data_IF_608382593219
#
_entry.id   IF_608382593219
#
_cell.length_a   1.000
_cell.length_b   1.000
_cell.length_c   1.000
_cell.angle_alpha   90.00
_cell.angle_beta   90.00
_cell.angle_gamma   90.00
#
_symmetry.space_group_name_H-M   'P 1'
#
loop_
_entity.id
_entity.type
_entity.pdbx_description
1 polymer ?
#
# COMPACT_ATOMS: atom_id res chain seq x y z
N UNK A 1 -13.27 -22.70 -8.56
CA UNK A 1 -15.07 -22.58 -7.39
C UNK A 1 -14.80 -21.68 -6.22
N UNK A 2 -15.44 -20.91 -6.21
CA UNK A 2 -15.32 -19.99 -4.64
C UNK A 2 -15.48 -20.91 -3.75
N UNK A 3 -14.97 -21.06 -2.63
CA UNK A 3 -15.19 -22.01 -1.35
C UNK A 3 -16.09 -21.04 -0.67
N UNK A 4 -16.74 -20.63 -0.80
CA UNK A 4 -17.81 -20.37 0.17
C UNK A 4 -18.75 -19.03 -0.53
N UNK A 5 -19.72 -19.09 -0.19
CA UNK A 5 -20.65 -17.64 -0.25
C UNK A 5 -21.15 -16.79 1.14
N UNK A 6 -21.02 -15.80 1.25
CA UNK A 6 -21.45 -14.80 2.42
C UNK A 6 -22.59 -14.16 2.23
N UNK A 7 -23.92 -14.94 3.12
CA UNK A 7 -25.51 -14.12 3.08
C UNK A 7 -24.87 -12.75 4.26
N UNK A 8 -25.91 -11.63 3.87
CA UNK A 8 -26.28 -10.89 4.49
C UNK A 8 -27.48 -10.60 4.59
N UNK A 9 -27.58 -9.62 5.68
CA UNK A 9 -29.07 -9.60 6.57
C UNK A 9 -29.63 -8.74 5.81
N UNK A 10 -30.98 -8.04 5.83
CA UNK A 10 -31.06 -6.98 5.36
C UNK A 10 -30.70 -5.67 5.85
N UNK A 11 -30.24 -5.67 7.40
CA UNK A 11 -29.00 -3.99 7.63
C UNK A 11 -27.93 -4.07 7.26
N UNK A 12 -27.88 -5.09 6.04
CA UNK A 12 -26.00 -5.10 5.73
C UNK A 12 -24.96 -6.68 6.61
N UNK A 13 -25.66 -6.78 7.55
CA UNK A 13 -24.53 -7.36 8.75
C UNK A 13 -24.43 -8.72 8.06
N UNK A 14 -23.62 -9.79 8.33
CA UNK A 14 -23.40 -10.75 7.38
C UNK A 14 -24.32 -11.75 8.43
N UNK A 15 -25.34 -12.46 7.92
CA UNK A 15 -26.02 -13.45 8.78
C UNK A 15 -25.23 -14.73 8.88
N UNK A 16 -24.94 -15.18 7.97
CA UNK A 16 -24.04 -16.73 7.89
C UNK A 16 -23.20 -16.51 6.72
N UNK A 17 -22.38 -17.64 6.65
CA UNK A 17 -21.12 -18.25 5.42
C UNK A 17 -21.26 -19.56 5.29
N UNK A 18 -22.08 -19.85 3.65
CA UNK A 18 -22.09 -21.12 3.51
C UNK A 18 -21.43 -21.57 2.39
N UNK A 19 -20.94 -22.75 2.84
CA UNK A 19 -19.70 -23.46 2.21
C UNK A 19 -19.84 -25.04 2.20
N UNK A 20 -19.28 -25.93 0.30
CA UNK A 20 -19.33 -27.09 0.47
C UNK A 20 -18.19 -27.60 0.99
N UNK A 21 -17.47 -27.09 1.56
CA UNK A 21 -15.90 -27.82 1.84
C UNK A 21 -16.39 -28.38 3.10
N UNK A 22 -15.93 -29.27 3.83
CA UNK A 22 -15.80 -30.62 4.92
C UNK A 22 -14.29 -30.69 5.11
N UNK A 23 -13.69 -31.38 6.01
CA UNK A 23 -12.73 -32.06 6.75
C UNK A 23 -11.61 -31.34 6.28
N UNK A 24 -10.19 -31.77 5.76
CA UNK A 24 -8.87 -30.64 5.82
C UNK A 24 -9.27 -29.71 4.90
N UNK A 25 -10.34 -29.88 3.95
CA UNK A 25 -10.26 -28.47 2.83
C UNK A 25 -10.80 -27.23 3.60
N UNK A 26 -11.79 -27.40 4.51
CA UNK A 26 -12.36 -26.69 5.12
C UNK A 26 -11.67 -25.69 6.25
N UNK A 27 -10.63 -26.56 6.93
CA UNK A 27 -9.12 -26.11 7.27
C UNK A 27 -7.97 -25.83 6.53
N UNK A 28 -7.82 -25.91 5.41
CA UNK A 28 -7.08 -25.38 4.58
C UNK A 28 -7.39 -23.93 4.14
N UNK A 29 -8.52 -23.63 4.35
CA UNK A 29 -9.57 -22.27 4.09
C UNK A 29 -8.91 -20.96 5.42
N UNK A 30 -7.94 -19.82 5.61
CA UNK A 30 -7.59 -18.97 6.45
C UNK A 30 -9.39 -17.97 6.46
N UNK A 31 -9.77 -18.14 5.60
CA UNK A 31 -11.48 -17.61 5.70
C UNK A 31 -12.11 -18.34 6.12
N UNK A 32 -11.96 -19.46 6.50
CA UNK A 32 -13.14 -20.40 6.88
C UNK A 32 -12.81 -20.74 8.50
N UNK A 33 -11.56 -21.02 8.35
CA UNK A 33 -11.01 -22.27 9.43
C UNK A 33 -11.22 -21.27 10.51
N UNK A 34 -11.81 -21.81 11.66
CA UNK A 34 -12.13 -21.59 12.80
C UNK A 34 -11.03 -22.36 14.17
N UNK A 35 -10.00 -23.36 13.48
CA UNK A 35 -9.21 -24.38 14.69
C UNK A 35 -10.16 -24.97 15.75
N UNK A 36 -9.47 -24.76 16.60
CA UNK A 36 -10.12 -25.35 17.82
C UNK A 36 -11.41 -24.82 18.23
N UNK A 37 -11.63 -23.31 17.85
CA UNK A 37 -13.04 -22.85 18.07
C UNK A 37 -14.56 -23.27 17.14
N UNK A 38 -13.81 -24.60 16.45
CA UNK A 38 -15.25 -25.26 15.72
C UNK A 38 -16.04 -25.49 16.66
N UNK A 39 -17.59 -25.71 16.83
CA UNK A 39 -18.22 -26.29 17.98
C UNK A 39 -18.22 -27.70 17.54
N UNK A 40 -19.13 -28.56 19.08
CA UNK A 40 -19.39 -29.53 18.78
C UNK A 40 -19.78 -30.16 17.28
N UNK A 41 -21.13 -29.14 17.00
CA UNK A 41 -21.90 -29.54 16.31
C UNK A 41 -21.56 -29.36 14.56
N UNK A 42 -20.65 -27.91 14.32
CA UNK A 42 -19.78 -27.67 13.23
C UNK A 42 -18.90 -28.67 13.17
N UNK A 43 -18.28 -29.79 13.91
CA UNK A 43 -17.55 -30.57 13.76
C UNK A 43 -18.23 -31.62 13.47
N UNK A 44 -19.01 -32.28 13.62
CA UNK A 44 -19.99 -32.90 13.13
C UNK A 44 -20.19 -33.30 11.81
N UNK A 45 -20.65 -32.10 11.54
CA UNK A 45 -21.49 -31.53 10.40
C UNK A 45 -20.76 -31.20 9.29
N UNK A 46 -19.49 -30.92 9.88
CA UNK A 46 -18.28 -30.71 8.83
C UNK A 46 -16.92 -31.67 8.34
N UNK A 47 -17.21 -32.60 9.46
CA UNK A 47 -16.59 -33.98 9.19
C UNK A 47 -14.76 -33.80 10.31
N UNK A 48 -15.15 -32.70 10.75
CA UNK A 48 -13.69 -32.33 11.58
C UNK A 48 -13.77 -33.24 12.89
N UNK A 49 -14.70 -34.01 13.23
CA UNK A 49 -14.46 -35.19 14.26
C UNK A 49 -13.03 -35.81 14.06
N UNK A 50 -12.12 -36.04 15.65
CA UNK A 50 -10.91 -36.68 14.79
C UNK A 50 -9.73 -35.61 14.19
N UNK A 51 -9.77 -34.26 14.01
CA UNK A 51 -9.10 -34.21 12.92
C UNK A 51 -8.38 -32.53 13.98
N UNK A 52 -9.29 -32.46 14.99
CA UNK A 52 -8.89 -31.59 16.15
C UNK A 52 -8.63 -31.90 17.21
N UNK A 53 -8.02 -31.10 18.03
CA UNK A 53 -8.30 -31.75 19.94
C UNK A 53 -9.26 -31.14 20.19
N UNK A 54 -9.68 -32.04 21.23
CA UNK A 54 -11.26 -32.29 21.80
C UNK A 54 -11.88 -30.94 22.80
N UNK A 55 -10.95 -30.11 23.20
CA UNK A 55 -11.33 -29.06 23.68
C UNK A 55 -11.59 -27.91 22.69
N UNK A 56 -12.82 -27.54 22.70
CA UNK A 56 -13.24 -26.16 22.01
C UNK A 56 -12.87 -25.11 22.82
N UNK A 57 -12.10 -24.17 21.91
CA UNK A 57 -12.10 -22.81 21.96
C UNK A 57 -12.75 -21.67 22.06
N UNK A 58 -12.74 -20.62 22.89
CA UNK A 58 -12.92 -19.07 22.76
C UNK A 58 -12.33 -18.55 21.38
N UNK A 59 -12.77 -17.61 20.89
CA UNK A 59 -11.64 -16.83 19.86
C UNK A 59 -10.56 -16.29 21.16
N UNK A 60 -11.17 -15.74 22.24
CA UNK A 60 -9.81 -15.15 23.00
C UNK A 60 -9.58 -15.63 23.45
N UNK A 61 -9.74 -17.66 23.82
CA UNK A 61 -8.62 -18.08 24.70
C UNK A 61 -7.90 -18.30 23.68
N UNK A 62 -8.11 -18.73 22.25
CA UNK A 62 -7.44 -18.91 20.97
C UNK A 62 -6.38 -17.45 20.72
N UNK A 63 -6.85 -16.29 21.29
CA UNK A 63 -6.22 -15.26 21.04
C UNK A 63 -4.69 -14.69 21.80
N UNK A 64 -5.03 -15.58 23.24
CA UNK A 64 -4.37 -15.69 24.36
C UNK A 64 -3.09 -16.32 24.30
N UNK A 65 -3.73 -17.50 23.83
CA UNK A 65 -2.32 -18.55 22.89
C UNK A 65 -1.14 -18.10 22.32
N UNK A 66 -2.45 -17.76 21.00
CA UNK A 66 -1.17 -16.99 19.77
C UNK A 66 -0.26 -15.40 20.28
N UNK A 67 -1.04 -14.50 21.07
CA UNK A 67 -0.09 -13.86 22.00
C UNK A 67 1.02 -13.99 22.42
N UNK A 68 0.90 -15.27 23.31
CA UNK A 68 1.96 -15.41 23.96
C UNK A 68 2.83 -16.57 23.29
N UNK A 69 2.71 -16.99 21.89
CA UNK A 69 3.44 -17.81 21.00
C UNK A 69 4.20 -16.18 20.46
N UNK A 70 3.40 -15.65 20.11
CA UNK A 70 4.17 -13.65 19.40
C UNK A 70 4.97 -13.55 19.99
N UNK A 71 5.31 -13.73 21.57
CA UNK A 71 6.78 -12.95 22.28
C UNK A 71 7.33 -13.91 22.43
N UNK A 72 7.40 -15.25 22.18
CA UNK A 72 8.44 -16.02 21.79
C UNK A 72 9.46 -15.86 20.64
N UNK A 73 9.16 -14.72 19.58
CA UNK A 73 9.76 -14.59 18.95
C UNK A 73 10.71 -12.87 19.38
N UNK A 74 11.95 -13.37 19.11
CA UNK A 74 12.99 -12.43 19.50
C UNK A 74 13.20 -11.15 18.55
N UNK A 75 13.00 -11.24 17.43
CA UNK A 75 13.45 -10.63 16.15
C UNK A 75 11.62 -10.42 15.59
N UNK A 76 11.82 -8.69 14.92
CA UNK A 76 11.03 -8.25 14.45
C UNK A 76 10.36 -8.88 12.91
N UNK A 77 11.05 -9.51 12.12
CA UNK A 77 11.09 -10.19 11.04
C UNK A 77 10.71 -11.41 11.75
N UNK A 78 10.50 -12.27 12.96
CA UNK A 78 10.76 -13.40 13.05
C UNK A 78 9.02 -13.21 13.67
N UNK A 79 8.78 -12.50 14.51
CA UNK A 79 7.21 -11.92 14.93
C UNK A 79 6.32 -11.62 13.20
N UNK A 80 6.68 -10.75 12.60
CA UNK A 80 6.42 -10.49 11.14
C UNK A 80 5.58 -11.57 10.24
N UNK A 81 6.98 -13.30 10.32
CA UNK A 81 6.61 -14.36 9.87
C UNK A 81 5.58 -14.76 10.28
N UNK A 82 5.88 -15.09 12.04
CA UNK A 82 4.63 -15.56 12.69
C UNK A 82 3.46 -15.19 12.60
N UNK A 83 3.12 -13.93 12.44
CA UNK A 83 2.02 -13.33 12.34
C UNK A 83 1.36 -13.69 11.18
N UNK A 84 2.38 -13.35 9.81
CA UNK A 84 1.71 -13.90 8.15
C UNK A 84 1.21 -15.12 8.71
N UNK A 85 2.13 -16.18 8.85
CA UNK A 85 1.51 -17.52 9.24
C UNK A 85 0.38 -18.07 9.92
N UNK A 86 -0.02 -17.24 10.76
CA UNK A 86 -1.17 -17.32 11.81
C UNK A 86 -2.43 -16.32 10.59
N UNK A 87 -1.86 -15.75 9.77
CA UNK A 87 -3.39 -15.05 8.82
C UNK A 87 -3.40 -15.89 8.00
N UNK A 88 -2.56 -17.16 7.34
CA UNK A 88 -2.74 -18.05 6.40
C UNK A 88 -2.92 -19.31 6.86
N UNK A 89 -3.26 -19.00 7.88
CA UNK A 89 -3.87 -20.33 8.66
C UNK A 89 -5.18 -19.46 9.02
N UNK A 90 -5.72 -18.61 10.08
CA UNK A 90 -6.89 -18.22 10.38
C UNK A 90 -7.16 -17.00 10.44
N UNK A 91 -7.47 -16.26 9.07
CA UNK A 91 -7.70 -14.76 9.37
C UNK A 91 -8.57 -14.13 10.65
N UNK A 92 -9.42 -14.73 10.88
CA UNK A 92 -9.94 -13.93 11.73
C UNK A 92 -9.46 -13.94 13.11
N UNK A 93 -8.90 -15.13 13.57
CA UNK A 93 -8.16 -15.26 14.35
C UNK A 93 -6.87 -14.48 14.81
N UNK A 94 -5.96 -14.10 13.51
CA UNK A 94 -4.81 -13.07 13.39
C UNK A 94 -5.55 -11.67 13.34
N UNK A 95 -6.84 -11.05 12.92
CA UNK A 95 -7.42 -9.92 12.83
C UNK A 95 -7.76 -9.52 14.40
N UNK A 96 -7.97 -10.73 15.32
CA UNK A 96 -8.54 -10.51 16.53
C UNK A 96 -6.99 -10.26 17.46
N UNK A 97 -6.23 -10.65 17.17
CA UNK A 97 -4.50 -10.73 18.21
C UNK A 97 -3.94 -9.42 17.65
N UNK A 98 -4.62 -9.09 16.32
CA UNK A 98 -3.62 -7.98 15.71
C UNK A 98 -4.71 -6.41 16.57
N UNK A 99 -5.71 -6.49 16.26
CA UNK A 99 -6.67 -5.46 16.73
C UNK A 99 -6.53 -5.32 18.59
N UNK A 100 -6.66 -6.97 19.08
CA UNK A 100 -6.31 -6.77 20.47
C UNK A 100 -4.82 -5.96 21.04
N UNK A 101 -4.08 -6.09 20.03
CA UNK A 101 -2.55 -5.52 20.52
C UNK A 101 -1.85 -4.58 19.37
N UNK A 102 -3.17 -3.64 19.04
CA UNK A 102 -2.70 -2.99 17.66
C UNK A 102 -1.55 -2.46 17.70
N UNK A 103 -0.77 -1.44 18.83
CA UNK A 103 -0.16 -0.65 18.82
C UNK A 103 1.03 -1.28 18.86
N UNK A 104 1.44 -2.81 19.39
CA UNK A 104 2.20 -3.37 19.21
C UNK A 104 2.51 -4.38 17.83
N UNK A 105 1.47 -4.78 17.46
CA UNK A 105 1.58 -5.51 15.89
C UNK A 105 1.56 -4.80 14.93
N UNK A 106 0.81 -3.00 14.78
CA UNK A 106 1.31 -2.95 13.39
C UNK A 106 2.34 -2.60 13.24
N UNK A 107 3.81 -1.75 13.72
CA UNK A 107 4.74 -1.76 13.63
C UNK A 107 5.78 -3.05 13.31
N UNK A 108 4.99 -4.10 13.30
CA UNK A 108 5.14 -5.70 12.97
C UNK A 108 4.84 -5.97 11.29
N UNK A 109 3.72 -5.81 11.68
CA UNK A 109 2.76 -6.24 9.98
C UNK A 109 3.48 -5.24 8.69
N UNK A 110 3.40 -4.01 9.76
CA UNK A 110 3.79 -3.01 8.49
C UNK A 110 4.88 -1.83 8.60
N UNK A 111 5.35 -0.35 8.74
CA UNK A 111 6.30 -0.04 8.56
C UNK A 111 7.05 -0.06 9.94
N UNK A 112 7.97 0.14 10.39
CA UNK A 112 9.54 -0.58 9.72
C UNK A 112 9.34 -1.80 9.18
N UNK A 113 9.04 -2.76 9.96
CA UNK A 113 9.52 -3.94 9.69
C UNK A 113 8.89 -5.16 8.02
N UNK A 114 8.11 -4.56 7.59
CA UNK A 114 7.79 -4.95 6.55
C UNK A 114 8.55 -4.29 5.18
N UNK A 115 9.63 -3.50 5.38
CA UNK A 115 11.20 -3.36 4.66
C UNK A 115 11.61 -4.13 4.84
N UNK A 116 11.91 -4.78 5.85
CA UNK A 116 13.07 -5.44 5.60
C UNK A 116 12.52 -7.38 5.45
N UNK A 117 11.02 -7.40 5.70
CA UNK A 117 10.58 -8.65 4.44
C UNK A 117 9.92 -8.50 3.70
N UNK A 118 10.05 -7.14 2.80
CA UNK A 118 10.53 -7.29 0.86
C UNK A 118 11.52 -7.48 0.64
N UNK A 119 12.28 -6.72 1.26
CA UNK A 119 14.01 -7.01 0.96
C UNK A 119 14.70 -8.50 1.13
N UNK A 120 13.68 -9.67 1.69
CA UNK A 120 13.98 -10.65 1.98
C UNK A 120 12.93 -11.61 1.32
N UNK A 121 11.90 -10.94 0.12
CA UNK A 121 10.65 -11.52 -0.12
C UNK A 121 10.72 -12.82 -1.15
N UNK A 122 11.67 -13.63 -1.57
CA UNK A 122 12.10 -14.37 -2.48
C UNK A 122 12.72 -15.58 -1.56
N UNK A 123 13.54 -15.19 -0.17
CA UNK A 123 14.15 -16.22 0.39
C UNK A 123 13.39 -16.70 0.96
N UNK A 124 11.91 -15.54 1.76
CA UNK A 124 11.05 -15.74 3.17
C UNK A 124 10.04 -16.86 2.34
N UNK A 125 9.56 -16.42 1.14
CA UNK A 125 8.75 -17.32 0.37
C UNK A 125 8.20 -18.83 0.81
N UNK A 126 7.10 -18.83 1.31
CA UNK A 126 6.42 -19.79 1.33
C UNK A 126 5.30 -19.91 0.78
N UNK A 127 4.11 -19.27 0.96
CA UNK A 127 2.80 -19.23 0.31
C UNK A 127 2.58 -18.07 -0.55
N UNK A 128 1.93 -18.28 -1.63
CA UNK A 128 1.72 -16.92 -2.64
C UNK A 128 0.10 -16.40 -2.21
N UNK A 129 0.36 -15.52 -1.64
CA UNK A 129 -0.52 -14.71 -1.63
C UNK A 129 -1.40 -13.38 -2.44
N UNK A 130 -2.52 -12.71 -3.00
CA UNK A 130 -2.46 -12.05 -3.82
C UNK A 130 -2.82 -12.41 -5.59
N UNK A 131 -2.35 -11.68 -6.28
CA UNK A 131 -2.21 -11.47 -7.19
C UNK A 131 -1.36 -11.13 -7.81
N UNK A 132 -0.24 -11.82 -8.71
CA UNK A 132 0.47 -11.27 -9.42
C UNK A 132 0.62 -11.26 -10.96
N UNK A 133 0.75 -10.57 -11.82
CA UNK A 133 0.97 -10.40 -13.20
C UNK A 133 2.13 -9.25 -13.78
N UNK A 134 3.00 -10.61 -14.48
CA UNK A 134 3.90 -10.01 -15.19
C UNK A 134 3.50 -9.79 -16.78
N UNK A 135 4.67 -8.39 -16.88
CA UNK A 135 4.67 -8.27 -18.34
C UNK A 135 4.79 -9.24 -18.92
N UNK A 136 5.09 -10.38 -19.38
CA UNK A 136 5.03 -11.21 -20.52
C UNK A 136 4.00 -12.18 -20.35
N UNK A 137 3.15 -11.96 -19.25
CA UNK A 137 2.00 -12.39 -19.23
C UNK A 137 0.69 -11.18 -20.04
N UNK A 138 0.97 -10.40 -20.14
CA UNK A 138 0.00 -9.34 -20.62
C UNK A 138 -0.79 -9.37 -21.10
N UNK A 139 -0.97 -10.22 -22.20
CA UNK A 139 -2.09 -10.52 -23.12
C UNK A 139 -2.92 -11.46 -22.58
N UNK A 140 -3.07 -11.94 -21.08
CA UNK A 140 -3.75 -13.13 -20.45
C UNK A 140 -4.19 -12.31 -19.30
N UNK A 141 -4.30 -11.19 -19.02
CA UNK A 141 -5.26 -10.27 -18.00
C UNK A 141 -6.01 -11.04 -17.61
N UNK A 142 -6.94 -10.54 -19.25
CA UNK A 142 -8.46 -11.00 -18.44
C UNK A 142 -8.62 -12.64 -18.09
N UNK A 143 -8.36 -13.04 -18.75
CA UNK A 143 -7.79 -14.94 -18.16
C UNK A 143 -7.18 -15.19 -16.59
N UNK A 144 -6.58 -14.55 -16.64
CA UNK A 144 -6.13 -14.28 -15.50
C UNK A 144 -7.20 -14.18 -13.91
N UNK A 145 -7.59 -12.96 -14.44
CA UNK A 145 -8.36 -12.06 -13.79
C UNK A 145 -10.24 -13.27 -13.13
N UNK A 146 -10.30 -13.78 -14.33
CA UNK A 146 -11.45 -15.04 -14.39
C UNK A 146 -11.26 -15.61 -13.41
N UNK A 147 -10.15 -16.54 -13.58
CA UNK A 147 -9.72 -17.51 -13.32
C UNK A 147 -9.35 -17.97 -11.71
N UNK A 148 -8.41 -16.15 -11.19
CA UNK A 148 -8.09 -16.36 -9.79
C UNK A 148 -8.51 -15.54 -8.94
N UNK A 149 -9.76 -14.82 -9.19
CA UNK A 149 -10.49 -13.42 -8.38
C UNK A 149 -12.14 -14.29 -7.83
N UNK A 150 -12.52 -13.74 -6.63
CA UNK A 150 -13.05 -13.31 -6.18
C UNK A 150 -14.36 -13.30 -6.81
N UNK A 151 -15.64 -12.97 -7.08
CA UNK A 151 -17.26 -12.69 -7.70
C UNK A 151 -16.98 -11.01 -7.40
N UNK A 152 -16.60 -10.52 -5.96
CA UNK A 152 -16.76 -9.17 -5.42
C UNK A 152 -15.11 -8.82 -4.98
N UNK A 153 -14.79 -8.00 -5.10
CA UNK A 153 -13.70 -6.40 -4.71
C UNK A 153 -13.83 -5.41 -4.90
N UNK A 154 -13.67 -4.90 -3.44
CA UNK A 154 -13.60 -3.46 -3.50
C UNK A 154 -12.72 -2.52 -3.19
N UNK A 155 -11.79 -3.09 -2.89
CA UNK A 155 -10.72 -2.37 -3.17
C UNK A 155 -9.36 -3.24 -3.52
N UNK A 156 -8.25 -2.63 -4.69
CA UNK A 156 -7.07 -3.48 -4.65
C UNK A 156 -5.97 -2.32 -4.05
N UNK A 157 -5.12 -3.12 -3.31
CA UNK A 157 -3.92 -1.89 -3.57
C UNK A 157 -2.90 -2.78 -4.49
N UNK A 158 -2.06 -1.84 -5.11
CA UNK A 158 -1.57 -2.47 -6.35
C UNK A 158 -0.31 -1.45 -6.40
N UNK A 159 1.30 -2.80 -6.58
CA UNK A 159 2.48 -1.87 -6.29
C UNK A 159 3.30 -2.38 -7.86
N UNK A 160 3.87 -1.85 -8.53
CA UNK A 160 5.38 -2.45 -9.16
C UNK A 160 6.40 -2.76 -8.39
N UNK A 161 6.72 -2.22 -6.82
CA UNK A 161 7.83 -2.57 -6.05
C UNK A 161 9.26 -1.51 -6.33
N UNK A 162 8.74 -0.20 -7.76
CA UNK A 162 9.84 0.08 -8.23
C UNK A 162 10.57 1.05 -7.06
N UNK A 163 9.28 1.76 -6.12
CA UNK A 163 10.17 2.77 -5.42
C UNK A 163 9.57 2.04 -3.61
N UNK A 164 9.65 1.35 -2.93
CA UNK A 164 9.72 1.00 -2.12
C UNK A 164 10.21 1.70 -0.96
N UNK A 165 9.24 2.17 -0.06
CA UNK A 165 9.66 3.13 1.13
C UNK A 165 10.92 4.06 0.76
N UNK A 166 12.28 3.67 1.98
CA UNK A 166 13.51 3.95 1.45
C UNK A 166 14.35 3.16 1.01
N UNK A 167 13.60 1.87 0.62
CA UNK A 167 14.66 1.07 0.24
C UNK A 167 14.93 0.35 -1.46
N UNK A 168 13.89 1.68 -1.82
CA UNK A 168 14.17 1.59 -3.68
C UNK A 168 13.81 0.70 -4.59
N UNK A 169 14.02 -0.03 -5.57
CA UNK A 169 13.58 -1.14 -6.38
C UNK A 169 13.95 -2.33 -5.50
N UNK A 170 12.40 -3.13 -5.19
CA UNK A 170 12.27 -4.67 -4.31
C UNK A 170 11.68 -5.70 -5.43
N UNK A 171 11.25 -4.77 -7.09
CA UNK A 171 10.13 -5.83 -7.98
C UNK A 171 9.42 -6.98 -7.26
N UNK A 172 9.00 -7.88 -7.90
CA UNK A 172 7.95 -8.84 -7.00
C UNK A 172 7.98 -8.43 -5.24
N UNK A 173 9.12 -8.18 -4.71
CA UNK A 173 9.09 -8.30 -3.10
C UNK A 173 8.07 -7.29 -2.70
N UNK A 174 7.85 -6.15 -3.58
CA UNK A 174 6.07 -5.38 -3.51
C UNK A 174 5.10 -5.74 -3.13
N UNK A 175 4.97 -7.06 -3.44
CA UNK A 175 3.72 -7.36 -2.73
C UNK A 175 3.47 -7.95 -1.42
N UNK A 176 4.62 -7.60 -0.56
CA UNK A 176 4.62 -7.87 1.10
C UNK A 176 3.75 -6.13 1.65
N UNK A 177 3.74 -5.15 1.00
CA UNK A 177 3.99 -3.65 1.24
C UNK A 177 2.15 -3.50 0.71
N UNK A 178 1.97 -4.57 -0.35
CA UNK A 178 0.23 -4.22 -0.74
C UNK A 178 -0.44 -5.07 0.05
N UNK A 179 0.29 -6.34 0.39
CA UNK A 179 -0.64 -7.27 1.41
C UNK A 179 -0.85 -6.35 2.78
N UNK A 180 0.25 -5.52 3.24
CA UNK A 180 0.35 -5.40 4.30
C UNK A 180 -1.00 -4.08 4.63
N UNK A 181 -0.65 -3.32 3.36
CA UNK A 181 -1.39 -2.13 3.41
C UNK A 181 -2.85 -2.45 3.44
N UNK A 182 -3.68 -3.52 3.31
CA UNK A 182 -4.43 -4.21 3.20
C UNK A 182 -5.16 -5.10 4.53
N UNK A 183 -3.98 -5.53 5.24
CA UNK A 183 -4.25 -5.98 6.54
C UNK A 183 -4.70 -4.44 7.65
N UNK A 184 -4.00 -3.39 7.27
CA UNK A 184 -4.13 -2.03 7.89
C UNK A 184 -5.44 -1.76 7.49
N UNK A 185 -5.89 -1.84 6.55
CA UNK A 185 -7.30 -1.20 5.83
C UNK A 185 -8.10 -2.18 6.51
N UNK A 186 -8.33 -3.93 6.94
CA UNK A 186 -9.00 -3.80 7.47
C UNK A 186 -9.22 -3.75 9.51
N UNK A 187 -7.81 -3.50 9.54
CA UNK A 187 -7.60 -3.22 11.23
C UNK A 187 -8.34 -1.85 11.45
N UNK A 188 -7.55 -0.96 11.07
CA UNK A 188 -8.20 0.45 10.88
C UNK A 188 -9.25 0.82 10.65
N UNK A 189 -9.87 0.45 9.34
CA UNK A 189 -11.05 0.87 8.60
C UNK A 189 -12.39 0.06 8.65
N UNK A 190 -12.22 -1.20 9.43
CA UNK A 190 -13.23 -2.00 9.16
C UNK A 190 -13.29 -2.66 7.65
N UNK A 191 -12.60 -2.88 7.17
CA UNK A 191 -12.81 -2.92 5.75
C UNK A 191 -12.55 -4.67 5.54
N UNK A 192 -13.77 -4.82 4.51
CA UNK A 192 -14.02 -6.61 4.78
C UNK A 192 -12.68 -7.67 4.35
N UNK A 193 -11.98 -8.22 4.59
CA UNK A 193 -11.15 -9.04 4.03
C UNK A 193 -11.28 -10.23 3.05
N UNK A 194 -12.45 -9.98 3.09
CA UNK A 194 -13.03 -11.58 1.65
C UNK A 194 -13.21 -9.96 0.58
N UNK A 195 -13.16 -8.82 0.82
CA UNK A 195 -13.62 -7.64 -0.30
C UNK A 195 -12.58 -7.16 -1.04
N UNK A 196 -10.88 -7.19 -0.44
CA UNK A 196 -9.81 -6.87 -0.56
C UNK A 196 -8.65 -7.82 -1.79
N UNK A 197 -7.43 -7.29 -2.56
CA UNK A 197 -7.17 -7.90 -3.23
C UNK A 197 -5.78 -7.18 -3.39
N UNK A 198 -4.52 -7.24 -3.01
CA UNK A 198 -2.85 -7.04 -2.92
C UNK A 198 -2.83 -7.05 -4.75
N UNK A 199 -1.93 -6.81 -5.11
CA UNK A 199 -1.57 -7.02 -6.87
C UNK A 199 -0.06 -6.36 -6.75
N UNK A 200 0.71 -7.19 -7.21
CA UNK A 200 2.02 -6.72 -7.76
C UNK A 200 1.98 -6.97 -9.58
N UNK A 201 2.09 -5.72 -9.63
CA UNK A 201 2.32 -5.75 -11.70
C UNK A 201 4.08 -5.94 -11.33
N UNK A 202 4.74 -7.15 -11.91
CA UNK A 202 5.90 -7.64 -11.99
C UNK A 202 6.36 -7.05 -13.91
N UNK A 203 6.85 -5.76 -13.84
CA UNK A 203 7.29 -5.29 -14.86
C UNK A 203 8.88 -5.34 -14.58
N UNK A 204 9.50 -6.29 -14.32
CA UNK A 204 11.12 -6.29 -14.17
C UNK A 204 11.14 -5.63 -12.97
N UNK A 205 12.92 -5.38 -12.78
CA UNK A 205 13.28 -4.54 -12.15
C UNK A 205 15.15 -3.90 -12.33
N UNK A 206 15.26 -2.98 -11.87
CA UNK A 206 16.80 -2.21 -12.34
C UNK A 206 18.03 -2.59 -10.95
N UNK A 207 17.00 -3.41 -10.18
CA UNK A 207 17.99 -3.64 -8.68
C UNK A 207 18.99 -4.92 -9.18
N UNK A 208 20.26 -4.91 -9.03
CA UNK A 208 21.21 -5.68 -10.03
C UNK A 208 21.19 -7.08 -8.94
N UNK A 209 21.23 -6.34 -7.43
CA UNK A 209 21.39 -7.36 -6.19
C UNK A 209 20.23 -8.96 -6.05
N UNK A 210 18.88 -7.90 -7.30
CA UNK A 210 17.78 -9.20 -7.28
C UNK A 210 17.68 -9.61 -8.43
N UNK A 211 18.39 -8.97 -9.41
CA UNK A 211 18.64 -9.86 -10.63
C UNK A 211 19.88 -10.65 -10.74
N UNK A 212 20.90 -10.90 -9.76
CA UNK A 212 22.17 -11.55 -9.92
C UNK A 212 21.63 -12.77 -8.35
N UNK A 213 20.59 -12.32 -7.80
CA UNK A 213 20.23 -13.49 -6.45
C UNK A 213 19.60 -14.83 -7.08
N UNK A 214 20.12 -16.01 -7.62
CA UNK A 214 19.67 -16.99 -7.27
C UNK A 214 18.03 -17.34 -7.18
N UNK A 215 17.90 -16.74 -6.39
CA UNK A 215 16.07 -17.21 -5.28
C UNK A 215 15.08 -16.22 -6.01
N UNK A 216 15.85 -15.14 -6.33
CA UNK A 216 14.79 -13.99 -7.07
C UNK A 216 13.81 -14.74 -7.75
N UNK A 217 12.36 -14.27 -7.30
CA UNK A 217 10.77 -15.28 -7.91
C UNK A 217 10.05 -14.36 -8.60
N UNK A 218 11.03 -13.04 -9.17
CA UNK A 218 9.99 -12.11 -10.13
C UNK A 218 11.25 -11.95 -11.61
N UNK A 219 10.01 -11.87 -12.27
CA UNK A 219 10.80 -11.99 -13.46
C UNK A 219 12.22 -11.12 -13.79
N UNK A 220 13.30 -12.29 -14.42
CA UNK A 220 14.73 -11.55 -14.26
C UNK A 220 14.70 -10.89 -15.61
N UNK A 221 14.14 -9.83 -15.37
CA UNK A 221 14.74 -8.69 -16.40
C UNK A 221 14.76 -7.19 -15.83
N UNK A 222 15.22 -6.66 -16.45
CA UNK A 222 15.29 -5.00 -16.35
C UNK A 222 13.83 -4.43 -16.46
N UNK A 223 13.83 -3.10 -15.81
CA UNK A 223 12.78 -2.73 -15.99
C UNK A 223 12.38 -2.44 -17.71
N UNK A 224 10.68 -2.44 -17.58
CA UNK A 224 10.10 -2.29 -18.92
C UNK A 224 10.25 -1.01 -20.13
N UNK A 225 10.47 -0.34 -21.06
CA UNK A 225 10.46 0.86 -20.85
C UNK A 225 8.94 1.90 -20.95
N UNK A 226 8.78 3.06 -20.63
CA UNK A 226 7.78 3.63 -20.06
C UNK A 226 6.77 3.78 -21.25
N UNK A 227 6.88 3.48 -22.71
CA UNK A 227 5.92 3.08 -23.12
C UNK A 227 5.29 1.55 -23.56
N UNK A 228 6.07 0.89 -23.07
CA UNK A 228 5.34 -0.70 -23.00
C UNK A 228 4.44 -0.88 -21.32
N UNK A 229 5.05 0.00 -20.23
CA UNK A 229 4.96 -0.08 -19.31
C UNK A 229 3.48 0.94 -18.82
N UNK A 230 3.30 1.89 -19.74
CA UNK A 230 1.60 2.58 -19.88
C UNK A 230 0.90 1.74 -20.75
N UNK A 231 1.05 1.11 -21.54
CA UNK A 231 0.47 0.26 -22.52
C UNK A 231 0.07 -1.10 -21.69
N UNK A 232 0.80 -1.86 -20.84
CA UNK A 232 0.52 -2.50 -19.75
C UNK A 232 -0.35 -2.10 -18.60
N UNK A 233 -0.34 -1.46 -18.26
CA UNK A 233 -1.00 -0.39 -17.37
C UNK A 233 -2.19 -0.18 -17.41
N UNK A 234 -2.48 0.14 -19.07
CA UNK A 234 -3.98 0.14 -19.65
C UNK A 234 -4.67 -0.61 -20.20
N UNK A 235 -4.06 -2.01 -20.29
CA UNK A 235 -4.51 -3.44 -20.25
C UNK A 235 -4.73 -3.67 -18.98
N UNK A 236 -4.50 -3.56 -17.81
CA UNK A 236 -4.76 -4.07 -16.80
C UNK A 236 -6.11 -3.27 -15.94
N UNK A 237 -5.79 -2.09 -15.98
CA UNK A 237 -7.07 -1.11 -15.76
C UNK A 237 -7.95 -1.51 -16.19
N UNK A 238 -7.98 -1.91 -18.26
CA UNK A 238 -9.32 -1.58 -18.65
C UNK A 238 -9.54 -3.36 -18.25
N UNK A 239 -9.16 -4.38 -17.60
CA UNK A 239 -9.52 -5.59 -17.30
C UNK A 239 -9.74 -5.28 -16.59
N UNK A 240 -9.38 -5.17 -15.21
CA UNK A 240 -10.00 -5.00 -13.80
C UNK A 240 -11.40 -4.22 -13.48
N UNK A 241 -11.03 -3.38 -13.94
CA UNK A 241 -12.06 -2.22 -13.95
C UNK A 241 -13.56 -3.07 -15.07
N UNK A 242 -13.34 -4.14 -16.05
CA UNK A 242 -14.14 -4.37 -16.68
C UNK A 242 -14.82 -5.56 -15.80
N UNK A 243 -14.23 -6.25 -15.35
CA UNK A 243 -14.25 -7.39 -14.35
C UNK A 243 -15.22 -6.73 -12.79
N UNK A 244 -14.70 -5.72 -12.49
CA UNK A 244 -15.05 -5.00 -10.95
C UNK A 244 -15.21 -3.42 -11.13
N UNK A 245 -16.65 -3.24 -11.48
CA UNK A 245 -16.69 -1.47 -12.19
C UNK A 245 -16.69 -0.23 -10.82
N UNK A 246 -16.73 -0.82 -10.23
CA UNK A 246 -16.77 0.06 -8.30
C UNK A 246 -15.37 -0.36 -7.77
N UNK A 247 -14.23 -0.75 -8.25
CA UNK A 247 -13.46 -1.10 -7.81
C UNK A 247 -12.68 0.35 -6.98
N UNK A 248 -11.65 0.30 -6.13
CA UNK A 248 -11.31 1.53 -5.64
C UNK A 248 -9.58 0.80 -6.04
N UNK A 249 -8.95 1.28 -6.95
CA UNK A 249 -7.47 0.79 -7.43
C UNK A 249 -6.47 1.84 -6.86
N UNK A 250 -5.96 1.52 -5.05
CA UNK A 250 -5.16 2.23 -4.57
C UNK A 250 -3.68 1.75 -4.84
N UNK A 251 -2.47 2.57 -5.45
CA UNK A 251 -1.48 2.81 -6.02
C UNK A 251 -0.62 2.81 -5.17
N UNK A 252 1.03 2.10 -4.64
CA UNK A 252 1.51 1.95 -3.63
C UNK A 252 3.18 1.74 -4.46
N UNK A 253 4.04 2.45 -3.50
CA UNK A 253 5.72 1.89 -3.93
C UNK A 253 5.56 2.38 -5.26
N UNK A 254 5.06 3.31 -6.37
CA UNK A 254 5.47 3.04 -7.52
C UNK A 254 7.14 3.78 -8.19
N UNK A 255 7.25 3.86 -9.15
CA UNK A 255 8.15 4.71 -9.59
C UNK A 255 7.54 6.21 -9.66
N UNK A 256 8.27 7.29 -9.85
CA UNK A 256 7.93 8.11 -9.91
C UNK A 256 7.07 9.05 -11.00
N UNK A 257 7.48 8.75 -11.85
CA UNK A 257 6.99 9.40 -13.29
C UNK A 257 6.17 8.10 -13.30
N UNK A 258 5.75 7.08 -12.98
CA UNK A 258 4.74 6.04 -13.01
C UNK A 258 3.66 6.42 -12.33
N UNK A 259 3.74 6.68 -11.17
CA UNK A 259 2.53 6.89 -10.25
C UNK A 259 2.19 8.55 -10.64
N UNK A 260 2.78 9.61 -11.09
CA UNK A 260 2.25 10.90 -11.93
C UNK A 260 1.58 10.30 -13.07
N UNK A 261 1.99 9.42 -13.64
CA UNK A 261 1.30 9.21 -15.23
C UNK A 261 -0.16 8.68 -14.73
N UNK A 262 0.25 7.80 -13.93
CA UNK A 262 -1.62 7.02 -13.48
C UNK A 262 -2.20 7.66 -12.96
N UNK A 263 -2.01 8.49 -12.10
CA UNK A 263 -3.44 9.73 -11.36
C UNK A 263 -3.19 11.09 -12.60
N UNK A 264 -2.37 11.44 -13.39
CA UNK A 264 -2.95 12.42 -14.19
C UNK A 264 -3.79 11.77 -15.34
N UNK A 265 -4.01 10.66 -15.75
CA UNK A 265 -4.22 9.95 -16.65
C UNK A 265 -5.57 9.24 -16.22
N UNK A 266 -5.45 9.04 -14.88
CA UNK A 266 -7.35 8.01 -14.46
C UNK A 266 -7.77 8.40 -13.60
N UNK A 267 -7.22 9.46 -12.96
CA UNK A 267 -8.37 10.11 -12.03
C UNK A 267 -9.49 10.52 -12.48
N UNK A 268 -10.18 11.25 -13.05
CA UNK A 268 -10.95 11.55 -13.58
C UNK A 268 -12.09 10.49 -14.67
N UNK A 269 -11.22 9.61 -14.64
CA UNK A 269 -11.98 8.42 -15.12
C UNK A 269 -12.84 7.03 -14.24
N UNK A 270 -11.68 6.80 -13.37
CA UNK A 270 -11.95 5.65 -12.15
C UNK A 270 -11.76 5.69 -10.98
N UNK A 271 -12.20 5.20 -10.09
CA UNK A 271 -12.29 5.46 -8.29
C UNK A 271 -10.73 4.87 -8.39
N UNK A 272 -9.71 6.25 -7.99
CA UNK A 272 -8.37 5.36 -7.87
C UNK A 272 -7.57 7.03 -7.10
N UNK A 273 -6.68 6.40 -6.24
CA UNK A 273 -5.60 7.08 -5.87
C UNK A 273 -3.92 7.00 -5.61
N UNK A 274 -3.44 7.46 -5.06
CA UNK A 274 -1.96 6.94 -4.57
C UNK A 274 -1.56 7.41 -3.09
N UNK A 275 -1.49 6.64 -2.51
CA UNK A 275 -1.02 6.62 -1.30
C UNK A 275 0.08 7.66 -0.56
N UNK A 276 1.10 7.15 -1.75
CA UNK A 276 2.73 8.14 -1.45
C UNK A 276 2.59 9.87 -1.83
N UNK A 277 1.32 9.97 -2.66
CA UNK A 277 1.49 11.29 -3.18
C UNK A 277 0.14 12.17 -2.61
N UNK A 278 -0.98 11.50 -2.67
CA UNK A 278 -2.03 11.90 -1.83
C UNK A 278 -2.60 11.68 -0.37
N UNK A 279 -2.40 10.46 -0.12
CA UNK A 279 -2.20 10.29 1.56
C UNK A 279 -1.45 10.89 2.35
N UNK A 280 -0.42 10.44 2.12
CA UNK A 280 1.22 10.93 2.40
C UNK A 280 0.63 12.48 2.79
N UNK A 281 -0.01 13.97 1.60
CA UNK A 281 -0.15 14.73 1.82
C UNK A 281 -1.33 15.62 2.42
N UNK A 282 -2.59 14.75 2.33
CA UNK A 282 -3.65 14.64 3.61
C UNK A 282 -3.16 14.74 4.77
N UNK A 283 -2.27 13.39 5.30
CA UNK A 283 -1.43 13.09 6.97
C UNK A 283 -0.66 14.90 6.83
N UNK A 284 0.14 15.15 6.13
CA UNK A 284 1.02 16.51 6.62
C UNK A 284 0.34 17.33 6.19
N UNK A 285 -0.71 17.94 5.48
CA UNK A 285 -1.88 19.01 5.72
C UNK A 285 -2.51 19.29 6.72
N UNK A 286 -3.07 18.52 7.33
CA UNK A 286 -3.63 17.84 8.39
C UNK A 286 -3.04 18.32 10.02
N UNK A 287 -1.51 17.84 9.54
CA UNK A 287 -0.58 17.81 11.00
C UNK A 287 -0.56 19.70 10.61
N UNK A 288 -0.12 20.60 9.41
CA UNK A 288 0.07 21.58 9.76
C UNK A 288 -1.12 22.28 10.42
N UNK A 289 -1.95 22.40 9.98
CA UNK A 289 -3.51 22.74 10.22
C UNK A 289 -3.61 22.26 11.52
N UNK A 290 -3.33 21.75 12.69
CA UNK A 290 -3.31 21.09 13.63
C UNK A 290 -2.21 22.01 14.34
N UNK A 291 -0.90 22.49 13.81
CA UNK A 291 0.02 22.94 14.29
C UNK A 291 -0.36 24.53 14.08
N UNK A 292 -0.61 24.78 12.93
CA UNK A 292 -1.16 26.52 12.72
C UNK A 292 -2.06 26.85 13.92
N UNK A 293 -3.44 25.87 14.30
CA UNK A 293 -4.21 26.08 15.44
C UNK A 293 -3.90 25.96 16.63
N UNK A 294 -2.48 25.10 17.10
CA UNK A 294 -2.19 25.48 18.00
C UNK A 294 -1.30 26.16 18.86
N UNK A 295 -0.68 26.84 17.27
CA UNK A 295 0.10 28.13 17.67
C UNK A 295 -0.85 29.57 17.38
N UNK A 296 -2.05 29.38 17.85
CA UNK A 296 -2.28 30.61 17.04
C UNK A 296 -2.63 31.16 15.78
N UNK A 297 -2.29 30.33 14.88
CA UNK A 297 -2.36 31.03 12.93
C UNK A 297 -3.41 30.57 12.96
N UNK A 298 -4.31 31.76 12.19
CA UNK A 298 -5.53 31.24 11.35
C UNK A 298 -5.29 31.23 9.97
N UNK A 299 -4.49 32.19 9.31
CA UNK A 299 -4.43 32.79 8.21
C UNK A 299 -3.71 32.17 7.26
N UNK A 300 -3.42 31.08 6.15
CA UNK A 300 -2.81 30.70 5.08
C UNK A 300 -2.03 31.75 4.37
N UNK A 301 -2.47 33.00 4.21
CA UNK A 301 -2.28 34.28 3.41
C UNK A 301 -0.54 34.26 4.23
N UNK A 302 -0.15 34.22 5.33
CA UNK A 302 0.87 34.71 6.21
C UNK A 302 1.53 33.63 6.25
N UNK A 303 1.40 31.95 5.66
CA UNK A 303 2.29 31.25 6.11
C UNK A 303 3.44 31.12 4.78
N UNK A 304 4.72 31.24 4.97
CA UNK A 304 5.79 30.36 3.83
C UNK A 304 6.45 29.03 4.55
N UNK A 305 6.16 28.04 3.26
CA UNK A 305 6.48 27.18 3.74
C UNK A 305 8.10 26.77 2.93
N UNK A 306 8.55 26.15 3.62
CA UNK A 306 9.95 25.08 2.72
C UNK A 306 9.85 23.85 2.85
N UNK A 307 9.74 23.06 1.74
CA UNK A 307 9.73 22.02 2.01
C UNK A 307 11.06 20.94 1.69
N UNK A 308 11.48 20.53 2.43
CA UNK A 308 12.86 19.72 2.25
C UNK A 308 12.99 18.47 1.73
N UNK A 309 12.90 18.03 0.38
CA UNK A 309 12.38 16.48 -0.33
C UNK A 309 11.40 17.43 -1.62
N UNK A 310 11.82 17.17 -2.15
CA UNK A 310 11.02 17.17 -3.70
C UNK A 310 10.93 16.00 -4.78
N UNK A 311 10.55 14.65 -3.90
CA UNK A 311 10.00 13.63 -4.75
C UNK A 311 8.24 13.45 -4.43
N UNK A 312 8.08 12.18 -4.66
CA UNK A 312 6.86 11.86 -4.86
C UNK A 312 5.57 12.40 -3.62
N UNK A 313 6.06 12.41 -2.50
CA UNK A 313 5.50 13.14 -1.04
C UNK A 313 5.78 14.36 -1.17
N UNK A 314 6.70 14.86 -1.15
CA UNK A 314 7.14 16.07 -1.30
C UNK A 314 6.35 16.89 -2.63
N UNK A 315 6.29 16.69 -2.99
CA UNK A 315 5.47 16.86 -4.28
C UNK A 315 4.18 17.09 -4.20
N UNK A 316 3.65 15.54 -3.58
CA UNK A 316 1.94 15.65 -3.49
C UNK A 316 1.20 16.64 -2.32
N UNK A 317 2.82 16.60 -1.05
CA UNK A 317 2.16 17.38 -0.52
C UNK A 317 2.13 19.07 -1.07
N UNK A 318 3.06 19.77 -1.83
CA UNK A 318 3.20 20.60 -2.56
C UNK A 318 1.91 20.84 -3.17
N UNK A 319 1.39 19.99 -3.88
CA UNK A 319 -0.06 20.17 -4.58
C UNK A 319 -1.07 20.26 -3.62
N UNK A 320 -1.31 19.92 -2.40
CA UNK A 320 -2.03 20.13 -1.38
C UNK A 320 -2.05 21.62 -0.26
N UNK A 321 -0.86 21.46 -0.37
CA UNK A 321 -0.84 22.93 0.09
C UNK A 321 -1.05 24.40 -0.92
N UNK A 322 -0.44 24.22 -1.79
CA UNK A 322 -1.14 25.16 -2.81
C UNK A 322 -2.77 25.21 -3.38
N UNK A 323 -3.31 23.56 -3.10
CA UNK A 323 -4.51 23.67 -3.01
C UNK A 323 -5.14 24.39 -1.84
N UNK A 324 -4.67 23.96 -0.60
CA UNK A 324 -5.09 24.84 0.28
C UNK A 324 -5.11 26.38 0.31
N UNK A 325 -4.16 26.66 -0.08
CA UNK A 325 -3.80 28.24 0.04
C UNK A 325 -4.79 28.79 -1.16
N UNK A 326 -4.99 28.40 -2.30
CA UNK A 326 -6.39 28.74 -3.39
C UNK A 326 -7.69 28.66 -2.87
N UNK A 327 -7.90 27.79 -1.86
CA UNK A 327 -9.18 27.58 -1.23
C UNK A 327 -8.88 28.29 -0.20
N UNK A 328 -8.25 29.30 0.40
CA UNK A 328 -8.18 30.94 1.24
C UNK A 328 -7.56 31.70 0.16
N UNK A 329 -8.33 31.70 -1.16
CA UNK A 329 -8.23 33.09 -2.46
C UNK A 329 -6.70 33.90 -2.46
N UNK A 330 -5.93 32.66 -2.48
CA UNK A 330 -4.42 32.42 -2.67
C UNK A 330 -3.97 33.03 -4.31
N UNK A 331 -3.65 33.40 -5.29
CA UNK A 331 -3.31 33.28 -6.83
C UNK A 331 -1.97 32.54 -6.60
N UNK A 332 -1.94 31.46 -8.13
CA UNK A 332 -0.37 31.10 -8.08
C UNK A 332 0.46 31.88 -8.04
N UNK A 333 0.75 33.07 -8.85
CA UNK A 333 1.98 33.32 -8.44
C UNK A 333 1.80 33.61 -6.71
N UNK A 334 1.28 34.07 -5.89
CA UNK A 334 1.40 34.58 -4.41
C UNK A 334 1.37 32.89 -4.00
N UNK A 335 0.90 31.92 -4.05
CA UNK A 335 1.97 30.41 -3.81
C UNK A 335 3.02 30.56 -4.24
N UNK A 336 3.25 30.47 -5.44
CA UNK A 336 4.77 30.78 -5.71
C UNK A 336 5.62 31.37 -4.94
N UNK A 337 5.21 32.53 -4.74
CA UNK A 337 6.20 33.43 -3.63
C UNK A 337 6.10 32.83 -2.20
N UNK A 338 5.71 31.61 -2.12
CA UNK A 338 5.63 31.25 -0.48
C UNK A 338 5.30 29.91 0.07
N UNK A 339 6.09 28.94 -1.29
CA UNK A 339 6.57 27.47 -1.02
C UNK A 339 7.84 26.99 -2.21
N UNK A 340 8.78 26.72 -1.20
CA UNK A 340 9.75 26.19 -1.95
C UNK A 340 10.17 25.18 -1.44
N UNK A 341 10.59 24.25 -2.55
CA UNK A 341 10.89 23.34 -2.63
C UNK A 341 12.08 22.74 -2.84
N UNK A 342 13.09 21.57 -2.37
CA UNK A 342 14.71 21.17 -2.07
C UNK A 342 14.18 20.12 -2.40
N UNK A 343 15.43 19.85 -3.52
CA UNK A 343 15.86 17.88 -3.58
C UNK A 343 17.70 18.46 -3.30
N UNK A 344 18.13 16.95 -3.88
CA UNK A 344 19.58 16.70 -2.81
C UNK A 344 20.37 17.93 -3.85
N UNK A 345 20.05 18.35 -4.54
CA UNK A 345 20.87 19.36 -5.47
C UNK A 345 20.74 20.94 -4.92
N UNK A 346 19.45 21.18 -3.77
CA UNK A 346 19.64 22.46 -2.97
C UNK A 346 18.21 22.83 -4.11
N UNK A 347 17.61 24.34 -3.98
CA UNK A 347 16.09 25.12 -4.38
C UNK A 347 16.03 24.63 -5.40
N UNK A 348 14.68 24.21 -5.84
CA UNK A 348 14.03 23.45 -7.74
C UNK A 348 14.14 24.72 -8.20
N UNK A 349 14.87 25.28 -8.83
CA UNK A 349 15.10 26.14 -10.16
C UNK A 349 14.91 25.41 -11.84
N UNK A 350 14.36 26.80 -12.58
CA UNK A 350 13.90 26.98 -13.66
C UNK A 350 15.46 26.22 -14.51
N UNK A 351 16.13 26.51 -13.84
CA UNK A 351 17.59 26.59 -14.89
C UNK A 351 18.28 24.95 -14.96
N UNK A 352 17.55 23.82 -13.94
CA UNK A 352 18.31 22.86 -13.42
C UNK A 352 17.34 22.00 -14.39
N UNK A 353 18.24 20.38 -14.66
CA UNK A 353 17.36 19.77 -15.16
C UNK A 353 16.56 19.05 -14.23
N UNK A 354 15.36 19.24 -14.24
CA UNK A 354 14.07 18.98 -13.45
C UNK A 354 13.17 17.79 -14.29
N UNK A 355 12.46 16.58 -13.37
CA UNK A 355 11.06 16.08 -13.83
C UNK A 355 10.07 17.00 -14.32
N UNK A 356 9.47 16.86 -15.00
CA UNK A 356 8.17 17.30 -14.91
C UNK A 356 7.28 17.89 -14.04
N UNK A 357 7.24 16.90 -12.86
CA UNK A 357 6.44 17.56 -11.59
C UNK A 357 7.50 18.84 -10.79
N UNK A 358 8.45 18.76 -10.99
CA UNK A 358 9.13 19.63 -10.25
C UNK A 358 9.09 20.77 -11.05
N UNK A 359 8.81 20.66 -12.28
CA UNK A 359 8.87 22.10 -12.99
C UNK A 359 8.04 23.40 -12.80
N UNK A 360 6.91 22.42 -12.12
CA UNK A 360 5.61 23.61 -11.48
C UNK A 360 5.93 24.24 -10.12
N UNK A 361 7.08 23.95 -9.66
CA UNK A 361 7.87 24.10 -8.16
C UNK A 361 8.78 25.19 -8.50
N UNK A 362 9.17 25.27 -9.61
CA UNK A 362 10.19 25.63 -10.23
C UNK A 362 10.96 27.29 -9.84
N UNK A 363 11.87 27.92 -9.20
CA UNK A 363 11.75 28.88 -8.92
C UNK A 363 12.67 29.92 -10.21
N UNK A 364 12.26 30.81 -10.64
CA UNK A 364 13.04 31.42 -11.73
C UNK A 364 14.23 32.27 -11.27
N UNK A 365 15.48 32.26 -11.61
CA UNK A 365 16.90 33.09 -11.29
C UNK A 365 16.74 34.27 -10.71
N UNK A 366 15.50 35.16 -11.46
CA UNK A 366 15.38 36.31 -10.64
C UNK A 366 14.68 36.46 -9.34
N UNK A 367 14.26 35.77 -9.16
CA UNK A 367 12.98 35.72 -7.73
C UNK A 367 13.98 35.17 -6.81
N UNK A 368 15.34 34.93 -6.61
CA UNK A 368 16.28 34.60 -5.79
C UNK A 368 17.82 35.51 -6.03
N UNK A 369 17.51 36.66 -7.05
CA UNK A 369 18.98 37.32 -7.13
C UNK A 369 19.32 38.09 -6.01
N UNK A 370 17.81 38.60 -5.62
CA UNK A 370 18.54 39.78 -3.95
C UNK A 370 18.67 39.07 -2.87
N UNK A 371 19.05 37.13 -2.88
CA UNK A 371 18.85 36.52 -1.56
C UNK A 371 20.47 36.77 -1.29
N UNK A 372 21.15 36.89 -0.17
CA UNK A 372 22.37 36.31 0.43
C UNK A 372 22.72 34.83 0.48
N UNK A 373 23.21 34.59 -0.71
CA UNK A 373 23.46 33.11 -0.81
C UNK A 373 24.86 32.92 -0.52
N UNK A 374 25.32 31.57 0.03
CA UNK A 374 26.54 31.45 0.19
C UNK A 374 27.52 31.00 -0.89
N UNK A 375 26.22 29.98 -1.37
CA UNK A 375 26.72 29.50 -3.31
C UNK A 375 25.81 29.76 -4.25
N UNK A 376 25.74 30.77 -5.19
CA UNK A 376 24.68 30.94 -5.91
C UNK A 376 24.16 29.73 -6.91
N UNK A 377 25.27 28.65 -7.36
CA UNK A 377 24.89 27.75 -7.95
C UNK A 377 24.19 26.56 -7.13
N UNK A 378 24.12 26.33 -5.81
CA UNK A 378 23.75 25.46 -4.71
C UNK A 378 23.14 26.36 -3.76
N UNK A 379 22.28 26.94 -3.92
CA UNK A 379 21.36 27.25 -2.53
C UNK A 379 20.52 26.40 -1.53
N UNK A 380 21.28 25.86 -0.89
CA UNK A 380 20.74 24.69 -0.02
C UNK A 380 19.61 25.55 1.26
N UNK A 381 19.38 24.31 1.93
CA UNK A 381 18.21 24.91 2.88
C UNK A 381 18.49 25.62 3.80
N UNK A 382 19.56 26.10 4.31
CA UNK A 382 19.85 27.51 5.38
C UNK A 382 20.47 28.67 4.36
N UNK A 383 20.12 28.60 3.02
CA UNK A 383 20.00 29.86 2.31
C UNK A 383 18.11 30.57 1.90
N UNK A 384 17.60 29.44 2.44
CA UNK A 384 15.84 29.60 1.77
C UNK A 384 15.33 29.69 3.02
#
# INVERSE_FOLDING_TARGET
MFKFKTIYAPNGSIDHVETHLVGDDLLSVPKLNKGTAFTAEERSLFGLTGLLPYQVETLSQQATRMIAQYHEHTTNLGKFNYLNVLHDYNETLFYKVANDHLEEVLPIIYTPTVGEAVQRFSLEHRKSSGLYISYPERDQIETILEHRLPHAVDLAVITDGQSVLGIGDQGVGGMNISSAKLMVYTLCAGINPTRVLPIQLDVGTDNQKLLNDPMYLGWRHERISSDAYHEFVDLFIKAITKKFPHILLHWEDLGRENARYIINHYHDKICTFNDDMQGTAVVAVASIMAGMKASGLSNWRDQRIVLLGAGNAGIGIADHLSAMMRCHGLSDEEIQARLWLLDRRGLVMKHKALSSVQERYAHASEEVFAWELRDANSILLHDV
#
